data_IF_896394778114
#
_entry.id   IF_896394778114
#
_cell.length_a   1.000
_cell.length_b   1.000
_cell.length_c   1.000
_cell.angle_alpha   90.00
_cell.angle_beta   90.00
_cell.angle_gamma   90.00
#
_symmetry.space_group_name_H-M   'P 1'
#
loop_
_entity.id
_entity.type
_entity.pdbx_description
1 polymer ?
#
# COMPACT_ATOMS: atom_id res chain seq x y z
N UNK A 1 41.56 52.23 47.34
CA UNK A 1 41.35 50.69 47.62
C UNK A 1 40.17 50.70 48.30
N UNK A 2 39.02 50.64 47.49
CA UNK A 2 37.70 50.31 48.46
C UNK A 2 37.55 48.86 48.37
N UNK A 3 37.41 48.54 49.40
CA UNK A 3 37.27 47.48 49.61
C UNK A 3 35.90 46.39 49.56
N UNK A 4 36.14 45.22 48.36
CA UNK A 4 34.98 44.80 48.48
C UNK A 4 35.17 44.18 49.73
N UNK A 5 34.17 44.12 49.66
CA UNK A 5 33.37 42.79 51.30
C UNK A 5 32.76 41.66 50.54
N UNK A 6 33.07 40.34 50.52
CA UNK A 6 32.43 39.63 49.46
C UNK A 6 31.00 38.67 50.86
N UNK A 7 31.76 39.36 51.93
CA UNK A 7 30.55 38.22 52.92
C UNK A 7 28.85 39.48 52.99
N UNK A 8 29.26 40.86 52.65
CA UNK A 8 27.96 41.50 52.70
C UNK A 8 26.99 41.77 51.35
N UNK A 9 27.56 41.05 50.33
CA UNK A 9 27.13 40.98 49.25
C UNK A 9 26.58 39.21 49.11
N UNK A 10 27.33 38.30 49.63
CA UNK A 10 26.46 36.50 50.04
C UNK A 10 25.60 37.28 50.74
N UNK A 11 25.43 37.87 52.46
CA UNK A 11 23.79 38.22 52.99
C UNK A 11 23.28 39.09 52.28
N UNK A 12 23.49 39.76 51.23
CA UNK A 12 22.55 40.68 50.60
C UNK A 12 21.73 39.91 49.40
N UNK A 13 22.72 39.34 49.01
CA UNK A 13 22.03 38.01 47.89
C UNK A 13 20.95 36.56 48.34
N UNK A 14 21.39 36.02 49.75
CA UNK A 14 20.41 35.29 50.68
C UNK A 14 19.50 35.91 51.05
N UNK A 15 19.18 37.49 51.83
CA UNK A 15 18.42 37.89 51.58
C UNK A 15 17.13 38.41 50.37
N UNK A 16 17.71 38.29 49.19
CA UNK A 16 17.00 38.76 48.11
C UNK A 16 16.38 37.23 48.03
N UNK A 17 16.86 36.34 47.71
CA UNK A 17 16.35 34.75 47.53
C UNK A 17 15.90 34.48 48.57
N UNK A 18 15.43 35.05 50.22
CA UNK A 18 14.25 34.69 50.94
C UNK A 18 13.09 35.34 50.82
N UNK A 19 13.19 36.95 50.27
CA UNK A 19 12.18 37.50 49.55
C UNK A 19 11.43 37.00 48.35
N UNK A 20 12.20 36.63 47.71
CA UNK A 20 11.79 36.22 46.27
C UNK A 20 11.28 34.70 46.36
N UNK A 21 11.35 33.92 47.75
CA UNK A 21 10.45 33.06 47.67
C UNK A 21 9.30 32.74 48.54
N UNK A 22 9.12 33.75 49.59
CA UNK A 22 8.47 34.19 50.61
C UNK A 22 7.38 34.93 49.44
N UNK A 23 7.87 35.88 48.54
CA UNK A 23 6.54 36.13 47.59
C UNK A 23 6.62 35.21 46.64
N UNK A 24 6.60 34.31 46.52
CA UNK A 24 6.56 32.84 45.19
C UNK A 24 5.59 32.05 45.94
N UNK A 25 5.68 31.87 47.83
CA UNK A 25 5.06 31.02 47.91
C UNK A 25 3.64 31.56 48.09
N UNK A 26 3.93 32.88 48.55
CA UNK A 26 2.38 33.79 48.85
C UNK A 26 1.78 33.53 47.48
N UNK A 27 2.13 33.84 46.44
CA UNK A 27 1.62 33.89 44.70
C UNK A 27 1.11 32.46 44.61
N UNK A 28 1.74 31.45 44.95
CA UNK A 28 1.47 29.85 44.42
C UNK A 28 0.43 29.95 45.74
N UNK A 29 0.01 30.10 47.07
CA UNK A 29 -1.45 30.00 47.80
C UNK A 29 -2.06 30.46 47.09
N UNK A 30 -1.91 31.95 46.94
CA UNK A 30 -3.36 33.15 46.41
C UNK A 30 -3.51 31.32 44.86
N UNK A 31 -2.80 31.51 43.91
CA UNK A 31 -2.66 31.06 42.89
C UNK A 31 -4.06 29.55 43.12
N UNK A 32 -3.70 28.94 43.85
CA UNK A 32 -4.31 27.47 44.20
C UNK A 32 -5.51 27.57 44.89
N UNK A 33 -5.72 28.74 45.61
CA UNK A 33 -7.30 29.11 46.17
C UNK A 33 -8.36 29.64 45.00
N UNK A 34 -7.62 30.64 44.19
CA UNK A 34 -8.58 31.56 43.05
C UNK A 34 -8.66 31.21 41.61
N UNK A 35 -7.48 30.36 40.90
CA UNK A 35 -6.80 29.84 39.75
C UNK A 35 -8.69 29.83 38.95
N UNK A 36 -9.32 28.94 39.86
CA UNK A 36 -10.81 28.42 38.85
C UNK A 36 -11.51 29.78 38.93
N UNK A 37 -11.38 30.41 39.39
CA UNK A 37 -12.26 32.22 39.54
C UNK A 37 -11.68 32.89 38.42
N UNK A 38 -10.71 32.74 38.06
CA UNK A 38 -9.78 33.72 36.72
C UNK A 38 -10.44 33.41 35.81
N UNK A 39 -10.87 34.72 34.71
CA UNK A 39 -10.73 34.63 33.68
C UNK A 39 -9.61 34.83 32.68
N UNK A 40 -9.63 33.83 31.90
CA UNK A 40 -8.51 33.53 30.88
C UNK A 40 -6.56 33.38 31.94
N UNK A 41 -7.23 32.05 32.66
CA UNK A 41 -6.07 31.50 33.92
C UNK A 41 -4.94 31.39 33.14
N UNK A 42 -4.78 31.27 31.53
CA UNK A 42 -3.78 30.47 30.86
C UNK A 42 -2.78 31.73 30.86
N UNK A 43 -2.72 32.95 31.00
CA UNK A 43 -2.27 33.72 30.54
C UNK A 43 -1.30 33.83 31.77
N UNK A 44 -1.73 33.60 33.15
CA UNK A 44 -0.53 33.57 34.12
C UNK A 44 0.62 32.24 33.97
N UNK A 45 0.62 31.78 33.15
CA UNK A 45 1.37 30.64 32.72
C UNK A 45 3.17 30.85 32.46
N UNK A 46 2.93 32.03 31.28
CA UNK A 46 4.30 32.50 30.64
C UNK A 46 5.21 32.62 31.64
N UNK A 47 6.34 31.53 31.80
CA UNK A 47 7.06 31.90 32.77
C UNK A 47 8.41 32.17 31.91
N UNK A 48 9.24 33.05 32.13
CA UNK A 48 10.44 33.63 31.40
C UNK A 48 11.32 34.13 31.95
N UNK A 49 12.19 33.61 32.57
CA UNK A 49 13.11 34.22 34.01
C UNK A 49 14.72 35.05 33.19
N UNK A 50 15.04 36.01 33.23
CA UNK A 50 16.04 36.12 32.20
C UNK A 50 17.11 35.85 32.31
N UNK A 51 17.72 35.12 31.60
CA UNK A 51 18.92 34.65 31.40
C UNK A 51 20.09 34.88 30.42
N UNK A 52 21.65 35.13 31.09
CA UNK A 52 22.47 34.87 29.72
C UNK A 52 23.11 37.16 29.76
N UNK A 53 22.78 37.17 31.30
CA UNK A 53 22.99 39.17 31.60
C UNK A 53 24.28 38.67 32.60
N UNK A 54 24.26 37.76 33.01
CA UNK A 54 24.46 37.82 34.85
C UNK A 54 25.62 36.97 34.56
N UNK A 55 26.19 36.65 35.91
CA UNK A 55 27.14 35.83 36.43
C UNK A 55 26.42 34.10 36.94
N UNK A 56 27.41 33.20 36.41
CA UNK A 56 27.27 31.81 36.88
C UNK A 56 25.86 31.75 37.68
N UNK A 57 26.48 32.17 38.93
CA UNK A 57 25.62 31.76 40.33
C UNK A 57 24.09 32.51 39.93
N UNK A 58 23.78 34.21 39.25
CA UNK A 58 22.53 34.31 39.47
C UNK A 58 21.74 33.60 38.37
N UNK A 59 22.48 33.48 37.24
CA UNK A 59 21.80 31.97 36.19
C UNK A 59 21.51 31.16 36.11
N UNK A 60 21.62 30.38 37.22
CA UNK A 60 22.23 29.23 38.43
C UNK A 60 20.55 28.92 38.97
N UNK A 61 20.63 30.30 39.51
CA UNK A 61 19.32 30.97 40.43
C UNK A 61 18.22 30.70 39.46
N UNK A 62 17.99 31.59 38.86
CA UNK A 62 16.98 31.49 37.85
C UNK A 62 16.29 30.62 36.85
N UNK A 63 17.24 29.63 36.97
CA UNK A 63 16.94 27.80 36.56
C UNK A 63 16.50 27.56 37.15
N UNK A 64 16.83 27.36 38.15
CA UNK A 64 16.05 26.27 39.48
C UNK A 64 14.57 27.18 40.15
N UNK A 65 14.41 28.39 39.67
CA UNK A 65 13.36 29.41 40.26
C UNK A 65 12.42 28.72 38.71
N UNK A 66 12.50 28.77 37.57
CA UNK A 66 11.93 28.67 36.39
C UNK A 66 11.58 27.01 36.85
N UNK A 67 12.44 26.18 36.71
CA UNK A 67 11.74 24.96 37.33
C UNK A 67 10.89 24.26 38.59
N UNK A 68 11.13 25.35 39.37
CA UNK A 68 10.02 25.27 40.20
C UNK A 68 8.82 25.90 40.06
N UNK A 69 8.68 26.87 39.23
CA UNK A 69 7.74 27.68 39.03
C UNK A 69 7.04 26.62 37.75
N UNK A 70 7.39 26.07 36.38
CA UNK A 70 7.27 25.13 35.73
C UNK A 70 6.61 24.06 36.55
N UNK A 71 7.18 23.37 37.64
CA UNK A 71 6.65 22.09 37.92
C UNK A 71 5.16 22.35 38.90
N UNK A 72 4.94 23.91 39.43
CA UNK A 72 3.88 24.01 40.07
C UNK A 72 2.81 24.32 39.07
N UNK A 73 2.68 25.09 37.81
CA UNK A 73 2.17 25.12 36.88
C UNK A 73 1.33 24.23 35.57
N UNK A 74 2.51 23.12 35.99
CA UNK A 74 2.27 21.61 35.22
C UNK A 74 1.13 20.90 36.09
N UNK A 75 1.33 20.93 37.68
CA UNK A 75 0.02 20.79 38.23
C UNK A 75 -1.17 21.35 38.65
N UNK A 76 -1.69 21.89 37.89
CA UNK A 76 -2.77 23.28 37.71
C UNK A 76 -3.61 22.99 36.51
N UNK A 77 -5.12 22.48 36.96
CA UNK A 77 -5.74 22.23 35.42
C UNK A 77 -6.35 23.34 35.03
N UNK A 78 -5.10 24.08 33.86
CA UNK A 78 -5.68 25.16 33.35
C UNK A 78 -5.70 24.88 32.15
N UNK A 79 -5.40 23.45 31.02
CA UNK A 79 -6.04 23.50 29.66
C UNK A 79 -7.55 22.76 29.39
N UNK A 80 -8.10 23.69 28.55
CA UNK A 80 -9.11 23.15 28.28
C UNK A 80 -9.14 22.12 27.33
N UNK A 81 -9.58 21.00 27.51
CA UNK A 81 -9.66 20.01 26.35
C UNK A 81 -11.26 19.70 25.82
N UNK A 82 -12.18 19.77 26.73
CA UNK A 82 -13.91 19.99 26.35
C UNK A 82 -14.23 20.61 27.19
N UNK A 83 -15.45 21.49 26.06
CA UNK A 83 -16.19 22.51 26.99
C UNK A 83 -16.75 22.52 28.35
N UNK A 84 -16.13 23.34 28.96
CA UNK A 84 -16.24 23.52 30.40
C UNK A 84 -15.02 22.05 31.67
N UNK A 85 -14.17 21.48 30.43
CA UNK A 85 -13.57 20.77 31.43
C UNK A 85 -12.21 21.39 31.53
N UNK A 86 -11.08 21.18 31.78
CA UNK A 86 -10.02 21.37 32.66
C UNK A 86 -9.28 20.18 32.98
N UNK A 87 -7.88 20.25 32.43
CA UNK A 87 -7.07 19.50 32.99
C UNK A 87 -5.64 19.43 33.43
N UNK A 88 -4.82 18.94 34.07
CA UNK A 88 -3.13 19.40 34.68
C UNK A 88 -2.57 19.83 33.06
N UNK A 89 -1.98 20.69 33.09
CA UNK A 89 -0.67 21.32 31.88
C UNK A 89 -0.06 20.01 31.69
N UNK A 90 0.27 19.39 32.61
CA UNK A 90 1.44 18.35 32.40
C UNK A 90 0.55 16.92 31.86
N UNK A 91 -0.67 17.45 31.30
CA UNK A 91 -1.11 15.52 30.60
C UNK A 91 -1.43 16.59 29.48
N UNK A 92 -1.31 17.52 28.78
CA UNK A 92 -1.21 17.65 27.38
C UNK A 92 0.28 17.38 26.48
N UNK A 93 -0.01 17.24 25.37
CA UNK A 93 1.33 17.13 24.22
C UNK A 93 0.85 18.68 23.42
N UNK A 94 1.97 19.18 22.53
CA UNK A 94 1.78 20.74 22.57
C UNK A 94 2.88 20.22 20.82
N UNK A 95 3.55 21.12 19.68
CA UNK A 95 3.95 21.25 18.99
C UNK A 95 5.54 21.20 19.44
N UNK A 96 6.41 20.95 18.61
CA UNK A 96 7.90 21.72 19.06
C UNK A 96 8.34 23.00 18.35
N UNK A 97 8.69 23.40 19.09
CA UNK A 97 9.20 25.09 18.70
C UNK A 97 9.15 25.37 16.89
N UNK A 98 9.69 24.45 16.31
CA UNK A 98 10.02 24.20 14.69
C UNK A 98 8.19 24.33 14.15
N UNK A 99 7.53 23.16 14.47
CA UNK A 99 6.33 23.12 14.33
C UNK A 99 5.39 24.32 14.53
N UNK A 100 5.50 24.61 16.06
CA UNK A 100 4.69 25.99 16.24
C UNK A 100 4.73 27.11 15.53
N UNK A 101 6.39 27.22 15.14
CA UNK A 101 6.76 28.23 14.26
C UNK A 101 5.99 28.52 12.90
N UNK A 102 5.95 27.11 12.27
CA UNK A 102 5.74 26.80 10.58
C UNK A 102 4.06 26.82 10.80
N UNK A 103 3.14 26.63 12.01
CA UNK A 103 2.04 27.11 12.10
C UNK A 103 0.77 28.13 12.59
N UNK A 104 2.03 29.10 12.86
CA UNK A 104 1.92 30.23 13.23
C UNK A 104 1.46 30.96 11.87
N UNK A 105 2.89 30.65 10.73
CA UNK A 105 2.56 31.02 9.26
C UNK A 105 1.63 30.47 8.57
N UNK A 106 1.00 29.05 8.81
CA UNK A 106 0.37 28.43 8.25
C UNK A 106 -0.94 27.41 8.66
N UNK A 107 -1.79 28.18 9.00
CA UNK A 107 -3.09 28.19 9.72
C UNK A 107 -3.90 26.51 9.08
N UNK A 108 -3.37 26.25 7.81
CA UNK A 108 -3.56 25.17 6.80
C UNK A 108 -3.15 23.87 7.48
N UNK A 109 -2.04 24.22 7.71
CA UNK A 109 -0.63 23.14 8.04
C UNK A 109 -1.38 22.70 9.72
N UNK A 110 -1.54 23.63 10.74
CA UNK A 110 -2.32 23.26 12.01
C UNK A 110 -3.52 22.54 11.86
N UNK A 111 -4.09 23.16 11.13
CA UNK A 111 -5.36 22.11 10.96
C UNK A 111 -5.40 20.46 10.34
N UNK A 112 -4.12 20.30 9.61
CA UNK A 112 -3.63 18.94 9.29
C UNK A 112 -2.78 18.03 10.09
N UNK A 113 -1.93 19.28 10.85
CA UNK A 113 -1.34 18.12 12.11
C UNK A 113 -2.64 17.69 13.37
N UNK A 114 -3.48 19.17 13.31
CA UNK A 114 -4.59 18.55 14.49
C UNK A 114 -5.12 17.53 13.87
N UNK A 115 -5.96 17.39 12.95
CA UNK A 115 -6.30 16.40 12.11
C UNK A 115 -5.67 15.04 12.53
N UNK A 116 -4.56 14.81 12.08
CA UNK A 116 -3.61 13.45 12.75
C UNK A 116 -3.66 13.51 13.82
N UNK A 117 -3.41 14.12 14.94
CA UNK A 117 -3.40 14.03 15.90
C UNK A 117 -3.94 13.97 16.68
N UNK A 118 -5.47 14.26 16.36
CA UNK A 118 -6.86 14.36 17.07
C UNK A 118 -7.36 12.46 16.70
N UNK A 119 -6.47 11.81 15.94
CA UNK A 119 -6.82 10.36 15.50
C UNK A 119 -6.27 9.87 16.94
N UNK A 120 -4.95 9.70 17.35
CA UNK A 120 -4.07 9.34 18.19
C UNK A 120 -4.73 9.43 19.43
N UNK A 121 -5.43 8.37 19.91
CA UNK A 121 -6.11 8.36 21.19
C UNK A 121 -5.52 8.75 22.63
N UNK A 122 -4.52 8.25 22.49
CA UNK A 122 -3.02 8.52 23.79
C UNK A 122 -3.09 9.58 24.23
N UNK A 123 -2.89 10.46 22.58
CA UNK A 123 -2.75 12.10 23.01
C UNK A 123 -4.05 13.05 23.54
N UNK A 124 -3.25 13.68 24.54
CA UNK A 124 -4.75 14.46 25.47
C UNK A 124 -3.71 15.79 24.65
N UNK A 125 -4.50 16.47 23.95
CA UNK A 125 -4.49 18.02 23.55
C UNK A 125 -5.15 19.01 23.37
N UNK A 126 -4.54 20.22 23.82
CA UNK A 126 -5.58 21.77 24.24
C UNK A 126 -6.91 21.78 23.40
N UNK A 127 -7.60 22.46 22.90
CA UNK A 127 -8.59 22.30 21.82
C UNK A 127 -7.49 23.53 20.54
N UNK A 128 -7.85 22.95 19.88
CA UNK A 128 -7.20 23.54 18.61
C UNK A 128 -6.63 25.21 18.82
N UNK A 129 -7.47 25.95 19.10
CA UNK A 129 -7.54 27.46 19.22
C UNK A 129 -6.58 28.03 19.93
N UNK A 130 -6.07 26.76 21.29
CA UNK A 130 -5.42 27.18 22.08
C UNK A 130 -4.04 26.02 21.54
N UNK A 131 -3.82 25.71 20.96
CA UNK A 131 -2.56 24.68 20.56
C UNK A 131 -1.20 25.70 20.13
N UNK A 132 -1.47 26.99 19.66
CA UNK A 132 -0.46 27.57 19.16
C UNK A 132 0.21 27.91 20.82
N UNK A 133 -0.46 28.14 21.36
CA UNK A 133 -0.49 29.62 22.81
C UNK A 133 0.27 28.34 23.59
N UNK A 134 -0.31 27.11 24.05
CA UNK A 134 0.44 26.06 25.09
C UNK A 134 1.92 25.43 24.36
N UNK A 135 1.78 25.52 22.87
CA UNK A 135 3.53 25.44 22.46
C UNK A 135 4.24 26.02 22.58
N UNK A 136 3.91 27.55 22.46
CA UNK A 136 4.45 28.82 22.99
C UNK A 136 5.15 28.83 24.28
N UNK A 137 4.17 28.64 25.20
CA UNK A 137 4.30 28.71 26.38
C UNK A 137 5.18 27.71 27.13
N UNK A 138 5.22 26.36 26.90
CA UNK A 138 5.82 25.18 27.22
C UNK A 138 7.11 25.08 26.46
N UNK A 139 7.53 25.55 24.69
CA UNK A 139 8.68 25.95 24.59
C UNK A 139 9.66 26.64 25.25
N UNK A 140 8.88 28.03 25.78
CA UNK A 140 9.67 28.65 26.60
C UNK A 140 9.78 28.19 27.79
N UNK A 141 8.79 27.44 28.75
CA UNK A 141 9.25 26.57 29.84
C UNK A 141 10.79 26.02 29.97
N UNK A 142 10.82 25.24 28.98
CA UNK A 142 12.39 24.49 28.65
C UNK A 142 12.50 24.86 27.73
N UNK A 143 13.46 25.40 27.54
CA UNK A 143 14.39 26.70 27.03
C UNK A 143 15.64 26.09 26.82
N UNK A 144 16.56 25.73 28.06
CA UNK A 144 17.44 25.49 28.55
C UNK A 144 17.69 24.13 28.45
N UNK A 145 16.93 23.65 28.51
CA UNK A 145 16.65 21.91 28.99
C UNK A 145 15.58 21.00 27.96
N UNK A 146 15.57 21.33 26.67
CA UNK A 146 14.51 20.70 25.29
C UNK A 146 14.29 19.16 25.91
N UNK A 147 15.64 18.63 26.22
CA UNK A 147 15.85 16.98 26.27
C UNK A 147 14.44 16.68 27.61
N UNK A 148 14.72 17.07 28.74
CA UNK A 148 13.66 17.10 29.80
C UNK A 148 12.28 17.51 28.77
N UNK A 149 11.78 18.24 27.93
CA UNK A 149 10.44 18.70 27.72
C UNK A 149 9.87 17.45 27.20
N UNK A 150 8.84 16.62 28.00
CA UNK A 150 7.70 15.42 27.64
C UNK A 150 6.96 15.57 26.98
N UNK A 151 6.88 17.56 26.63
CA UNK A 151 4.72 17.60 25.88
C UNK A 151 5.47 17.62 24.54
N UNK A 152 6.51 17.64 24.28
CA UNK A 152 6.64 17.57 22.81
C UNK A 152 6.12 16.25 21.95
N UNK A 153 6.02 16.99 20.81
CA UNK A 153 5.58 16.45 19.58
C UNK A 153 6.45 16.93 18.79
N UNK A 154 7.17 16.17 18.19
CA UNK A 154 8.27 16.42 16.76
C UNK A 154 7.64 16.22 15.83
N UNK A 155 8.59 16.52 14.62
CA UNK A 155 8.40 15.86 13.52
C UNK A 155 8.37 14.42 13.16
N UNK A 156 9.56 13.67 13.88
CA UNK A 156 9.72 12.20 14.23
C UNK A 156 8.56 11.84 14.88
N UNK A 157 7.92 12.47 15.77
CA UNK A 157 6.23 11.36 16.03
C UNK A 157 5.18 12.00 15.48
N UNK A 158 4.93 13.08 14.68
CA UNK A 158 4.08 13.28 13.37
C UNK A 158 4.44 12.04 12.24
N UNK A 159 5.61 11.61 12.18
CA UNK A 159 5.72 10.65 11.08
C UNK A 159 5.23 9.43 11.62
N UNK A 160 5.91 9.09 12.95
CA UNK A 160 5.41 7.74 13.70
C UNK A 160 3.78 7.28 13.68
N UNK A 161 2.92 8.75 14.00
CA UNK A 161 1.80 8.74 14.23
C UNK A 161 1.24 8.15 12.65
N UNK A 162 1.62 9.11 11.74
CA UNK A 162 0.81 8.68 10.43
C UNK A 162 1.63 7.60 9.94
N UNK A 163 2.29 6.69 10.15
CA UNK A 163 2.76 4.88 9.85
C UNK A 163 1.80 4.27 10.71
N UNK A 164 1.32 4.97 11.95
CA UNK A 164 0.21 4.20 12.86
C UNK A 164 -1.23 3.91 12.10
N UNK A 165 -1.14 4.92 11.49
CA UNK A 165 -2.57 5.72 11.30
C UNK A 165 -3.02 4.69 9.91
N UNK A 166 -4.47 3.94 10.03
CA UNK A 166 -5.65 3.92 9.07
C UNK A 166 -5.59 5.09 8.04
N UNK A 167 -4.95 4.92 6.58
CA UNK A 167 -5.36 6.11 6.03
C UNK A 167 -6.95 5.55 5.27
N UNK A 168 -7.54 6.69 5.43
CA UNK A 168 -9.04 6.86 4.41
C UNK A 168 -8.81 7.52 3.39
N UNK A 169 -10.03 7.72 2.41
CA UNK A 169 -9.93 8.77 1.41
C UNK A 169 -10.13 9.98 2.13
N UNK A 170 -10.99 10.27 3.31
CA UNK A 170 -11.21 12.09 4.25
C UNK A 170 -9.78 12.07 4.55
N UNK A 171 -8.58 11.40 4.76
CA UNK A 171 -7.53 11.82 5.38
C UNK A 171 -6.45 11.93 4.35
N UNK A 172 -6.81 12.12 2.81
CA UNK A 172 -5.99 11.99 2.06
C UNK A 172 -5.55 14.08 1.94
N UNK A 173 -6.11 14.95 2.71
CA UNK A 173 -6.25 16.50 2.54
C UNK A 173 -5.16 16.76 3.54
N UNK A 174 -5.51 16.54 4.60
CA UNK A 174 -4.47 16.34 5.82
C UNK A 174 -3.00 16.17 5.67
N UNK A 175 -3.34 14.58 5.02
CA UNK A 175 -2.11 14.00 4.70
C UNK A 175 -1.03 14.56 3.89
N UNK A 176 -1.92 14.84 2.54
CA UNK A 176 -0.84 15.55 1.85
C UNK A 176 -0.20 17.20 1.77
N UNK A 177 -1.09 17.56 2.61
CA UNK A 177 -0.63 19.05 3.54
C UNK A 177 0.76 18.62 4.00
N UNK A 178 0.59 17.93 5.11
CA UNK A 178 1.86 16.96 6.16
C UNK A 178 3.21 16.71 4.98
N UNK A 179 2.56 15.49 3.85
CA UNK A 179 4.12 15.31 3.26
C UNK A 179 4.85 16.64 2.20
N UNK A 180 3.39 17.70 1.66
CA UNK A 180 4.01 18.56 1.30
C UNK A 180 4.68 19.44 2.03
N UNK A 181 4.29 19.85 3.18
CA UNK A 181 5.47 20.48 4.38
C UNK A 181 6.78 20.00 4.43
N UNK A 182 7.03 18.49 4.52
CA UNK A 182 8.15 18.23 4.55
C UNK A 182 8.65 17.95 3.28
N UNK A 183 8.60 17.89 2.36
CA UNK A 183 9.05 18.03 1.07
C UNK A 183 9.54 19.34 0.60
N UNK A 184 9.08 20.55 1.19
CA UNK A 184 9.73 22.16 0.75
C UNK A 184 10.67 22.67 2.04
N UNK A 185 9.85 22.29 3.32
CA UNK A 185 11.21 22.38 4.58
C UNK A 185 12.12 21.78 5.33
N UNK A 186 13.00 21.45 4.14
CA UNK A 186 14.09 20.41 4.33
C UNK A 186 13.99 19.29 5.79
N UNK A 187 12.62 18.71 5.12
CA UNK A 187 12.30 17.42 5.82
C UNK A 187 11.94 16.37 4.97
N UNK A 188 12.41 16.60 3.03
CA UNK A 188 12.30 15.76 2.56
C UNK A 188 12.74 14.40 2.92
N UNK A 189 13.48 13.73 3.55
CA UNK A 189 14.38 12.55 4.03
C UNK A 189 12.91 11.70 4.96
N UNK A 190 11.99 12.19 5.62
CA UNK A 190 11.29 11.50 5.98
C UNK A 190 9.98 10.82 4.82
N UNK A 191 9.97 11.08 3.53
CA UNK A 191 9.31 10.65 2.56
C UNK A 191 9.93 9.31 2.33
N UNK A 192 11.18 9.36 2.56
CA UNK A 192 11.96 7.81 2.49
C UNK A 192 11.33 6.94 3.84
N UNK A 193 10.30 7.27 4.40
CA UNK A 193 9.61 6.55 5.45
C UNK A 193 8.37 6.18 4.81
N UNK A 194 7.33 4.94 5.46
CA UNK A 194 5.87 4.70 4.68
C UNK A 194 5.27 5.85 5.45
N UNK A 195 4.98 6.90 4.83
CA UNK A 195 4.68 7.71 4.34
C UNK A 195 3.59 8.68 3.29
N UNK A 196 3.76 8.02 2.16
CA UNK A 196 3.02 8.09 1.27
C UNK A 196 2.01 7.26 0.97
N UNK A 197 0.19 7.59 0.74
CA UNK A 197 -0.34 6.35 0.19
C UNK A 197 -0.20 5.72 -1.08
N UNK A 198 -0.24 4.98 -1.46
CA UNK A 198 -0.26 3.84 -3.38
C UNK A 198 -2.16 4.28 -3.29
N UNK A 199 -2.61 3.91 -4.64
CA UNK A 199 -4.34 3.86 -4.86
C UNK A 199 -5.09 3.14 -4.03
N UNK A 200 -4.30 2.41 -3.27
CA UNK A 200 -5.23 1.24 -1.66
C UNK A 200 -5.04 1.72 -0.51
N UNK A 201 -5.16 3.15 -0.52
CA UNK A 201 -4.67 3.72 1.00
C UNK A 201 -3.64 3.15 1.73
N UNK A 202 -2.54 2.23 1.37
CA UNK A 202 -1.72 1.76 2.11
C UNK A 202 -0.37 2.79 2.03
N UNK A 203 0.17 2.99 2.96
CA UNK A 203 1.45 3.77 3.05
C UNK A 203 2.67 2.80 2.86
N UNK A 204 3.26 3.84 2.13
CA UNK A 204 4.53 3.01 1.01
C UNK A 204 5.74 4.69 1.45
N UNK A 205 7.13 3.78 0.90
CA UNK A 205 8.16 4.75 1.18
C UNK A 205 7.88 4.87 -0.37
N UNK A 206 8.60 6.79 -0.32
CA UNK A 206 8.62 7.50 -1.77
C UNK A 206 8.85 6.66 -3.11
N UNK A 207 10.67 5.50 -2.43
CA UNK A 207 11.35 5.23 -3.62
C UNK A 207 10.28 3.81 -3.96
N UNK A 208 9.33 3.11 -3.44
CA UNK A 208 8.88 1.70 -4.21
C UNK A 208 7.56 2.63 -5.27
N UNK A 209 7.16 3.66 -5.26
CA UNK A 209 6.02 4.52 -5.63
C UNK A 209 6.27 4.58 -6.97
N UNK A 210 5.61 4.11 -8.18
CA UNK A 210 5.74 4.55 -9.60
C UNK A 210 4.35 5.72 -10.07
N UNK A 211 4.23 6.17 -10.68
CA UNK A 211 3.20 7.20 -11.04
C UNK A 211 2.98 6.37 -12.28
N UNK A 212 1.46 5.92 -12.06
CA UNK A 212 0.97 5.20 -13.11
C UNK A 212 0.52 5.87 -14.73
N UNK A 213 0.59 5.11 -15.14
CA UNK A 213 -0.01 6.03 -17.21
C UNK A 213 -1.61 6.09 -16.26
N UNK A 214 -2.16 6.81 -17.50
CA UNK A 214 -3.88 7.38 -17.90
C UNK A 214 -4.37 5.71 -18.44
N UNK A 215 -4.35 4.87 -17.46
CA UNK A 215 -5.09 3.39 -17.80
C UNK A 215 -6.63 3.76 -18.09
N UNK A 216 -7.21 3.25 -18.63
CA UNK A 216 -8.52 3.28 -18.97
C UNK A 216 -9.34 1.80 -18.03
N UNK A 217 -10.17 2.03 -17.41
CA UNK A 217 -11.22 1.06 -15.87
C UNK A 217 -10.18 -0.12 -16.30
N UNK A 218 -10.62 -0.78 -17.67
CA UNK A 218 -10.69 -2.03 -17.80
C UNK A 218 -9.30 -2.55 -17.56
N UNK A 219 -8.23 -1.59 -18.54
CA UNK A 219 -6.79 -1.98 -17.96
C UNK A 219 -6.04 -2.31 -16.24
N UNK A 220 -7.26 -1.20 -16.01
CA UNK A 220 -6.45 -1.19 -14.26
C UNK A 220 -7.08 -2.15 -13.25
N UNK A 221 -8.40 -2.79 -13.96
CA UNK A 221 -8.85 -3.85 -13.31
C UNK A 221 -8.11 -5.47 -13.66
N UNK A 222 -7.71 -5.45 -15.17
CA UNK A 222 -6.95 -6.11 -15.82
C UNK A 222 -5.40 -6.16 -14.69
N UNK A 223 -4.63 -5.51 -14.50
CA UNK A 223 -3.45 -5.45 -13.95
C UNK A 223 -3.68 -5.56 -12.53
N UNK A 224 -4.70 -5.15 -11.96
CA UNK A 224 -5.34 -5.52 -10.76
C UNK A 224 -5.02 -7.27 -10.09
N UNK A 225 -5.83 -7.69 -11.28
CA UNK A 225 -5.72 -9.01 -11.21
C UNK A 225 -5.02 -10.24 -11.30
N UNK A 226 -3.88 -9.75 -12.55
CA UNK A 226 -2.72 -10.05 -13.13
C UNK A 226 -1.33 -9.85 -12.48
N UNK A 227 -1.16 -8.93 -12.05
CA UNK A 227 0.35 -8.02 -11.57
C UNK A 227 -0.29 -7.01 -10.32
N UNK A 228 -0.99 -7.68 -8.96
CA UNK A 228 -1.24 -7.18 -8.14
C UNK A 228 -0.16 -6.10 -7.63
N UNK A 229 1.17 -6.87 -7.30
CA UNK A 229 2.39 -6.60 -6.70
C UNK A 229 2.83 -4.91 -7.41
N UNK A 230 2.61 -5.22 -8.93
CA UNK A 230 2.95 -3.80 -9.66
C UNK A 230 1.96 -2.37 -9.40
N UNK A 231 0.70 -3.14 -9.30
CA UNK A 231 -0.53 -1.61 -8.46
C UNK A 231 -0.35 -1.34 -6.89
N UNK A 232 -0.02 -1.82 -6.56
CA UNK A 232 0.60 -2.19 -5.06
C UNK A 232 1.51 -0.96 -5.09
N UNK A 233 2.15 -0.69 -5.95
CA UNK A 233 3.09 0.56 -6.42
C UNK A 233 2.80 1.62 -6.59
N UNK A 234 1.79 1.56 -7.16
CA UNK A 234 1.06 2.97 -8.23
C UNK A 234 0.62 4.25 -6.88
N UNK A 235 1.34 5.09 -7.17
CA UNK A 235 1.27 6.64 -6.04
C UNK A 235 -0.66 6.83 -6.23
N UNK A 236 -0.99 7.46 -5.08
CA UNK A 236 -2.09 7.96 -5.24
C UNK A 236 -2.20 9.21 -6.30
N UNK A 237 -3.03 9.14 -7.07
CA UNK A 237 -3.29 10.72 -7.81
C UNK A 237 -3.10 11.93 -7.11
N UNK A 238 -3.70 12.08 -5.87
CA UNK A 238 -3.17 13.18 -5.08
C UNK A 238 -2.33 13.53 -4.25
N UNK A 239 -0.95 12.52 -4.84
CA UNK A 239 0.51 12.45 -4.02
C UNK A 239 1.32 12.36 -5.42
N UNK A 240 0.78 12.18 -6.55
CA UNK A 240 2.06 12.46 -7.67
C UNK A 240 2.88 14.03 -7.50
N UNK A 241 2.52 14.79 -7.19
CA UNK A 241 3.25 15.78 -6.65
C UNK A 241 4.56 15.96 -5.77
N UNK A 242 4.34 15.17 -4.84
CA UNK A 242 5.01 14.59 -3.64
C UNK A 242 6.00 13.68 -4.17
N UNK A 243 5.96 13.00 -4.62
CA UNK A 243 7.26 11.62 -5.46
C UNK A 243 8.07 12.68 -6.44
N UNK A 244 9.48 12.43 -6.02
CA UNK A 244 10.36 12.67 -6.73
C UNK A 244 9.99 12.91 -8.44
N UNK A 245 10.65 13.80 -8.87
CA UNK A 245 10.16 14.34 -10.45
C UNK A 245 11.11 13.49 -11.21
N UNK A 246 11.91 12.81 -10.77
CA UNK A 246 12.57 11.82 -11.70
C UNK A 246 12.07 10.12 -11.41
N UNK A 247 10.65 10.26 -10.30
CA UNK A 247 10.32 8.88 -9.97
C UNK A 247 9.86 8.22 -11.22
N UNK A 248 10.19 6.66 -11.65
CA UNK A 248 9.65 6.04 -12.63
C UNK A 248 8.25 5.70 -13.14
N UNK A 249 8.07 6.25 -14.31
CA UNK A 249 6.68 6.17 -14.91
C UNK A 249 6.23 4.69 -14.77
N UNK A 250 5.22 4.25 -14.64
CA UNK A 250 4.47 3.00 -14.98
C UNK A 250 3.90 3.06 -16.08
N UNK A 251 4.24 2.91 -17.32
CA UNK A 251 3.53 3.16 -18.51
C UNK A 251 3.32 1.77 -19.30
N UNK A 252 2.61 1.75 -21.02
CA UNK A 252 2.68 0.31 -20.89
C UNK A 252 3.51 -0.54 -21.38
N UNK A 253 5.31 0.51 -21.69
CA UNK A 253 6.38 -0.82 -21.46
C UNK A 253 6.27 -1.72 -19.74
N UNK A 254 6.27 -0.92 -19.39
CA UNK A 254 6.52 -1.51 -17.64
C UNK A 254 4.98 -2.45 -17.48
N UNK A 255 4.10 -2.54 -17.83
CA UNK A 255 3.07 -3.30 -18.40
C UNK A 255 2.86 -4.31 -18.92
N UNK A 256 3.83 -3.96 -20.36
CA UNK A 256 4.21 -5.22 -21.29
C UNK A 256 5.10 -6.34 -20.40
N UNK A 257 5.90 -5.28 -19.37
CA UNK A 257 6.86 -6.48 -18.56
C UNK A 257 6.71 -7.43 -18.05
N UNK A 258 5.65 -6.82 -16.91
CA UNK A 258 4.89 -7.11 -16.28
C UNK A 258 3.84 -8.82 -16.22
N UNK A 259 3.11 -7.60 -17.27
CA UNK A 259 2.28 -9.09 -17.59
C UNK A 259 3.21 -10.33 -18.48
N UNK A 260 4.00 -9.83 -18.95
CA UNK A 260 4.95 -10.63 -19.89
C UNK A 260 5.93 -12.10 -19.06
N UNK A 261 6.06 -11.01 -17.72
CA UNK A 261 6.68 -12.35 -16.42
C UNK A 261 5.42 -12.53 -16.15
N UNK A 262 4.42 -12.13 -15.78
CA UNK A 262 3.41 -13.56 -15.21
C UNK A 262 3.09 -14.49 -16.17
N UNK A 263 2.81 -14.22 -17.21
CA UNK A 263 2.64 -14.76 -18.72
C UNK A 263 3.74 -16.37 -18.54
N UNK A 264 4.98 -15.47 -18.42
CA UNK A 264 6.04 -16.75 -18.40
C UNK A 264 5.85 -17.62 -17.38
N UNK A 265 5.50 -17.31 -15.95
CA UNK A 265 5.29 -17.97 -14.45
C UNK A 265 4.41 -19.55 -15.09
N UNK A 266 3.42 -18.85 -15.84
CA UNK A 266 2.25 -20.10 -16.18
C UNK A 266 2.65 -21.01 -16.73
N UNK A 267 3.63 -20.51 -18.09
CA UNK A 267 4.50 -21.25 -18.94
C UNK A 267 5.57 -22.30 -17.82
N UNK A 268 5.87 -22.28 -16.91
CA UNK A 268 7.15 -22.89 -16.38
C UNK A 268 6.41 -24.04 -15.65
N UNK A 269 5.33 -23.97 -15.64
CA UNK A 269 4.66 -24.60 -14.71
C UNK A 269 3.88 -25.54 -15.40
N UNK A 270 3.09 -25.44 -16.58
CA UNK A 270 2.62 -25.92 -17.93
C UNK A 270 3.82 -27.01 -18.51
N UNK A 271 4.88 -26.58 -18.33
CA UNK A 271 5.87 -27.73 -19.32
C UNK A 271 6.31 -28.78 -18.37
N UNK A 272 6.83 -28.65 -16.74
CA UNK A 272 7.03 -29.66 -15.95
C UNK A 272 5.68 -30.86 -15.93
N UNK A 273 4.49 -30.16 -15.28
CA UNK A 273 3.24 -31.07 -15.36
C UNK A 273 2.98 -31.94 -16.58
N UNK A 274 3.26 -31.21 -17.96
CA UNK A 274 2.81 -31.59 -19.31
C UNK A 274 3.76 -32.78 -19.48
N UNK A 275 5.19 -32.61 -19.36
CA UNK A 275 6.12 -33.60 -19.26
C UNK A 275 6.54 -34.96 -18.50
N UNK A 276 5.48 -34.63 -17.19
CA UNK A 276 5.29 -36.12 -16.89
C UNK A 276 4.39 -36.85 -17.12
N UNK A 277 3.24 -36.40 -17.23
CA UNK A 277 1.91 -36.91 -17.73
C UNK A 277 2.15 -37.61 -19.31
N UNK A 278 3.50 -36.89 -20.31
CA UNK A 278 3.86 -37.43 -21.30
C UNK A 278 4.71 -38.77 -21.08
N UNK A 279 5.62 -38.81 -20.12
CA UNK A 279 6.15 -40.00 -19.69
C UNK A 279 5.45 -41.11 -18.99
N UNK A 280 4.33 -41.01 -18.58
CA UNK A 280 3.64 -41.80 -17.83
C UNK A 280 3.70 -41.83 -16.35
N UNK A 281 4.48 -40.68 -15.88
CA UNK A 281 4.63 -40.75 -14.39
C UNK A 281 2.97 -40.61 -13.62
N UNK A 282 2.79 -41.04 -12.73
CA UNK A 282 1.65 -41.01 -11.93
C UNK A 282 1.90 -39.16 -10.93
N UNK A 283 0.84 -38.52 -11.55
CA UNK A 283 0.08 -36.63 -11.14
C UNK A 283 -1.21 -37.01 -10.34
N UNK A 284 -0.48 -36.18 -9.01
CA UNK A 284 -1.57 -35.39 -8.54
C UNK A 284 -2.36 -34.56 -8.95
N UNK A 285 -3.73 -35.31 -9.07
CA UNK A 285 -4.66 -34.30 -9.85
C UNK A 285 -4.89 -32.90 -8.58
N UNK A 286 -5.06 -33.13 -7.02
CA UNK A 286 -5.08 -32.25 -6.32
C UNK A 286 -4.43 -30.97 -6.25
N UNK A 287 -2.93 -31.81 -6.60
CA UNK A 287 -1.89 -30.07 -7.02
C UNK A 287 -2.27 -29.73 -8.35
N UNK A 288 -2.96 -30.08 -9.04
CA UNK A 288 -3.00 -29.65 -10.51
C UNK A 288 -3.92 -28.68 -10.41
N UNK A 289 -5.62 -29.09 -9.60
CA UNK A 289 -6.33 -27.86 -9.03
C UNK A 289 -6.34 -26.93 -8.37
N UNK A 290 -5.21 -26.51 -7.77
CA UNK A 290 -4.43 -25.74 -6.84
C UNK A 290 -3.51 -24.61 -7.87
N UNK A 291 -3.34 -24.80 -8.87
CA UNK A 291 -2.33 -24.58 -9.73
C UNK A 291 -2.67 -23.78 -10.96
N UNK A 292 -4.38 -24.54 -11.40
CA UNK A 292 -5.04 -23.81 -12.44
C UNK A 292 -4.94 -22.40 -12.79
N UNK A 293 -4.97 -21.84 -13.57
CA UNK A 293 -5.23 -20.54 -13.60
C UNK A 293 -6.99 -20.16 -13.27
N UNK A 294 -7.03 -19.22 -12.24
CA UNK A 294 -8.30 -19.18 -11.57
C UNK A 294 -9.08 -18.61 -12.33
N UNK A 295 -10.26 -18.53 -12.30
CA UNK A 295 -11.52 -17.80 -12.13
C UNK A 295 -11.61 -16.56 -12.66
N UNK A 296 -11.10 -15.25 -12.22
CA UNK A 296 -10.97 -14.36 -12.60
C UNK A 296 -9.67 -13.63 -12.97
N UNK A 297 -8.99 -14.48 -13.21
CA UNK A 297 -7.50 -14.67 -13.34
C UNK A 297 -7.69 -14.58 -15.34
N UNK A 298 -8.74 -15.91 -15.77
CA UNK A 298 -9.07 -16.42 -17.02
C UNK A 298 -9.63 -15.38 -17.34
N UNK A 299 -10.60 -14.67 -16.51
CA UNK A 299 -11.44 -13.86 -17.07
C UNK A 299 -10.83 -12.48 -17.71
N UNK A 300 -9.71 -12.11 -16.64
CA UNK A 300 -9.07 -10.85 -17.08
C UNK A 300 -7.91 -10.97 -18.08
N UNK A 301 -7.70 -12.63 -18.43
CA UNK A 301 -6.85 -12.24 -19.08
C UNK A 301 -7.71 -12.81 -21.17
N UNK A 302 -8.81 -13.05 -20.66
CA UNK A 302 -9.70 -12.97 -21.76
C UNK A 302 -10.09 -11.53 -22.07
N UNK A 303 -10.33 -10.66 -21.13
CA UNK A 303 -10.10 -8.85 -21.38
C UNK A 303 -9.47 -8.88 -21.94
N UNK A 304 -8.00 -8.80 -21.54
CA UNK A 304 -6.53 -8.53 -22.02
C UNK A 304 -6.60 -9.00 -23.71
N UNK A 305 -7.09 -10.32 -23.75
CA UNK A 305 -6.58 -11.01 -25.21
C UNK A 305 -8.13 -10.17 -25.83
N UNK A 306 -8.99 -9.71 -25.59
CA UNK A 306 -10.23 -8.84 -26.47
C UNK A 306 -9.39 -7.83 -26.81
N UNK A 307 -9.11 -6.92 -25.75
CA UNK A 307 -8.52 -5.59 -26.02
C UNK A 307 -7.40 -5.70 -26.93
N UNK A 308 -6.61 -6.65 -27.00
CA UNK A 308 -5.60 -6.73 -28.24
C UNK A 308 -5.94 -7.35 -29.77
N UNK A 309 -7.18 -8.02 -29.56
CA UNK A 309 -7.71 -8.66 -30.97
C UNK A 309 -8.30 -7.50 -31.71
N UNK A 310 -8.70 -6.16 -31.04
CA UNK A 310 -9.97 -5.44 -31.46
C UNK A 310 -9.71 -5.11 -33.15
N UNK A 311 -8.18 -4.96 -33.40
CA UNK A 311 -7.77 -4.68 -35.19
C UNK A 311 -7.58 -6.53 -35.75
N UNK A 312 -8.07 -7.42 -35.60
CA UNK A 312 -7.28 -8.57 -36.33
C UNK A 312 -8.81 -9.44 -37.18
N UNK A 313 -9.90 -8.18 -37.65
CA UNK A 313 -10.65 -9.71 -38.38
C UNK A 313 -10.30 -11.07 -39.19
N UNK A 314 -11.22 -12.00 -38.90
CA UNK A 314 -10.91 -13.30 -39.60
C UNK A 314 -9.80 -13.63 -38.97
N UNK A 315 -8.18 -13.36 -38.45
CA UNK A 315 -7.52 -13.89 -38.67
C UNK A 315 -7.34 -15.08 -36.94
N UNK A 316 -6.36 -16.40 -37.22
CA UNK A 316 -6.51 -16.78 -35.92
C UNK A 316 -6.71 -16.58 -34.81
N UNK A 317 -6.40 -15.62 -34.57
CA UNK A 317 -6.45 -14.90 -32.72
C UNK A 317 -7.47 -14.82 -32.11
N UNK A 318 -8.64 -13.98 -34.14
CA UNK A 318 -9.95 -14.10 -33.41
C UNK A 318 -10.58 -15.20 -32.98
N UNK A 319 -10.57 -16.14 -34.22
CA UNK A 319 -10.98 -17.53 -34.03
C UNK A 319 -10.64 -18.30 -32.79
N UNK A 320 -10.02 -18.04 -32.10
CA UNK A 320 -8.73 -18.60 -30.80
C UNK A 320 -9.64 -18.20 -29.77
N UNK A 321 -9.60 -16.93 -29.76
CA UNK A 321 -10.68 -16.56 -28.96
C UNK A 321 -11.91 -16.84 -29.04
N UNK A 322 -13.40 -16.84 -30.14
CA UNK A 322 -14.54 -17.29 -29.96
C UNK A 322 -14.22 -18.82 -29.53
N UNK A 323 -13.47 -19.73 -29.76
CA UNK A 323 -13.61 -20.70 -29.14
C UNK A 323 -13.27 -20.80 -27.87
N UNK A 324 -12.22 -20.25 -26.83
CA UNK A 324 -11.86 -20.22 -25.79
C UNK A 324 -12.98 -19.76 -25.16
N UNK A 325 -13.67 -18.57 -25.46
CA UNK A 325 -15.07 -17.95 -25.26
C UNK A 325 -15.88 -19.09 -24.76
N UNK A 326 -16.09 -20.11 -25.92
CA UNK A 326 -17.37 -21.12 -25.57
C UNK A 326 -16.81 -21.67 -24.41
N UNK A 327 -15.26 -22.15 -24.39
CA UNK A 327 -14.73 -22.69 -23.54
C UNK A 327 -15.13 -22.53 -21.88
N UNK A 328 -14.86 -21.71 -21.86
CA UNK A 328 -14.75 -20.70 -20.24
C UNK A 328 -15.97 -20.42 -20.33
N UNK A 329 -17.15 -20.51 -20.74
CA UNK A 329 -18.40 -19.58 -20.82
C UNK A 329 -17.82 -18.13 -20.97
N UNK A 330 -17.36 -17.42 -21.21
CA UNK A 330 -16.96 -15.97 -21.29
C UNK A 330 -17.78 -15.29 -22.47
N UNK A 331 -18.30 -13.97 -21.79
CA UNK A 331 -19.02 -13.07 -22.83
C UNK A 331 -18.74 -11.80 -22.81
N UNK A 332 -18.07 -11.35 -23.73
CA UNK A 332 -17.23 -9.96 -23.75
C UNK A 332 -18.23 -8.78 -23.49
N UNK A 333 -17.97 -7.88 -22.74
CA UNK A 333 -18.80 -6.55 -22.22
C UNK A 333 -18.18 -5.29 -22.70
N UNK A 334 -17.56 -5.86 -23.75
CA UNK A 334 -16.50 -4.77 -23.81
C UNK A 334 -16.89 -3.44 -25.05
N UNK A 335 -16.86 -2.23 -25.11
CA UNK A 335 -16.79 -1.70 -26.16
C UNK A 335 -15.38 -0.44 -25.78
N UNK A 336 -14.69 -0.56 -24.62
CA UNK A 336 -13.18 -0.39 -24.91
C UNK A 336 -12.22 -0.51 -26.06
N UNK A 337 -11.63 0.29 -26.81
CA UNK A 337 -10.27 0.40 -27.15
C UNK A 337 -9.06 0.67 -26.55
N UNK A 338 -8.00 -0.34 -26.47
CA UNK A 338 -6.80 -0.15 -25.75
C UNK A 338 -5.80 -0.33 -26.71
N UNK A 339 -4.72 0.89 -26.58
CA UNK A 339 -3.72 0.83 -27.85
C UNK A 339 -2.57 -0.55 -27.78
N UNK A 340 -2.14 -0.78 -28.99
CA UNK A 340 -2.32 -1.85 -29.78
C UNK A 340 -0.51 -2.49 -29.50
N UNK A 341 -0.17 -1.78 -28.75
CA UNK A 341 1.40 -1.78 -28.21
C UNK A 341 1.94 -2.48 -27.06
N UNK A 342 0.35 -2.60 -26.28
CA UNK A 342 0.90 -3.26 -24.26
C UNK A 342 1.32 -4.89 -24.68
N UNK A 343 0.63 -5.42 -25.13
CA UNK A 343 1.40 -6.93 -25.41
C UNK A 343 1.43 -8.06 -26.54
N UNK A 344 2.33 -8.49 -26.86
CA UNK A 344 1.76 -10.18 -27.75
C UNK A 344 0.66 -10.56 -27.94
N UNK A 345 -0.46 -10.68 -28.06
CA UNK A 345 -1.58 -10.92 -28.17
C UNK A 345 -1.05 -12.82 -28.26
N UNK A 346 -0.05 -13.30 -28.42
CA UNK A 346 0.29 -14.97 -28.37
C UNK A 346 0.78 -14.88 -26.92
N UNK A 347 0.52 -14.61 -26.11
CA UNK A 347 1.17 -14.87 -24.71
C UNK A 347 -0.30 -14.83 -24.19
N UNK A 348 -1.10 -14.37 -24.43
CA UNK A 348 -2.69 -14.57 -24.10
C UNK A 348 -3.19 -15.97 -24.66
N UNK A 349 -3.35 -15.92 -25.68
CA UNK A 349 -4.48 -17.50 -26.20
C UNK A 349 -3.27 -18.74 -25.74
N UNK A 350 -1.40 -18.38 -25.86
CA UNK A 350 -1.05 -19.63 -25.66
C UNK A 350 -1.25 -19.94 -24.20
N UNK A 351 -0.73 -19.14 -22.78
CA UNK A 351 -1.41 -19.57 -21.77
C UNK A 351 -2.58 -20.00 -21.74
N UNK A 352 -3.79 -19.62 -22.20
CA UNK A 352 -5.27 -20.06 -22.12
C UNK A 352 -5.49 -21.57 -22.85
N UNK A 353 -4.96 -21.61 -23.78
CA UNK A 353 -5.25 -22.79 -24.67
C UNK A 353 -4.50 -23.93 -24.18
N UNK A 354 -2.91 -23.61 -23.20
CA UNK A 354 -2.42 -24.94 -22.26
C UNK A 354 -3.30 -24.91 -21.05
N UNK A 355 -4.27 -24.14 -20.81
CA UNK A 355 -5.21 -24.80 -18.98
C UNK A 355 -6.46 -25.58 -19.98
N UNK A 356 -6.44 -24.97 -21.27
CA UNK A 356 -7.97 -25.78 -21.25
C UNK A 356 -7.72 -26.88 -22.40
N UNK A 357 -6.57 -27.33 -22.97
CA UNK A 357 -6.15 -28.02 -23.19
C UNK A 357 -5.56 -29.46 -22.06
N UNK A 358 -5.04 -28.65 -21.09
CA UNK A 358 -4.24 -29.65 -19.83
C UNK A 358 -5.84 -29.87 -19.20
N UNK A 359 -6.50 -28.81 -19.17
CA UNK A 359 -7.70 -29.38 -18.57
C UNK A 359 -9.08 -30.43 -18.90
N UNK A 360 -8.66 -30.34 -20.15
CA UNK A 360 -9.76 -31.54 -21.33
C UNK A 360 -8.50 -32.69 -20.87
N UNK A 361 -7.29 -32.92 -20.99
CA UNK A 361 -6.42 -34.01 -20.92
C UNK A 361 -6.82 -34.65 -19.29
N UNK A 362 -6.91 -34.10 -18.56
CA UNK A 362 -7.06 -34.17 -17.08
C UNK A 362 -8.60 -34.42 -16.56
N UNK A 363 -9.70 -34.30 -17.83
CA UNK A 363 -10.69 -34.57 -17.01
C UNK A 363 -11.41 -35.96 -17.53
N UNK A 364 -11.87 -36.51 -16.09
CA UNK A 364 -12.74 -37.98 -16.27
C UNK A 364 -13.68 -37.79 -17.58
N UNK A 365 -14.70 -36.80 -17.25
CA UNK A 365 -15.93 -37.03 -18.59
C UNK A 365 -15.49 -36.07 -19.47
N UNK A 366 -14.75 -36.23 -20.67
CA UNK A 366 -14.95 -35.43 -21.59
C UNK A 366 -16.05 -35.08 -22.98
N UNK A 367 -17.29 -35.53 -22.49
CA UNK A 367 -18.18 -36.00 -23.66
C UNK A 367 -19.17 -34.45 -23.88
N UNK A 368 -18.70 -33.42 -22.81
CA UNK A 368 -19.32 -32.28 -23.04
C UNK A 368 -18.83 -31.39 -23.50
N UNK A 369 -17.50 -31.52 -23.31
CA UNK A 369 -16.59 -30.78 -24.53
C UNK A 369 -15.74 -31.18 -25.80
N UNK A 370 -16.54 -32.68 -26.30
CA UNK A 370 -16.08 -33.34 -27.55
C UNK A 370 -16.38 -32.43 -28.75
N UNK A 371 -17.44 -31.62 -28.66
CA UNK A 371 -17.90 -30.94 -29.72
C UNK A 371 -16.57 -29.30 -29.63
N UNK A 372 -16.20 -29.16 -28.45
CA UNK A 372 -15.43 -28.02 -28.66
C UNK A 372 -14.00 -28.59 -28.85
N UNK A 373 -13.05 -29.63 -28.32
CA UNK A 373 -12.15 -30.36 -29.04
C UNK A 373 -11.65 -30.50 -30.52
N UNK A 374 -12.81 -31.22 -30.90
CA UNK A 374 -12.73 -31.37 -32.18
C UNK A 374 -12.37 -29.55 -33.23
N UNK A 375 -13.55 -28.55 -32.85
CA UNK A 375 -12.76 -27.31 -33.50
C UNK A 375 -11.87 -26.83 -33.19
N UNK A 376 -11.32 -27.21 -31.72
CA UNK A 376 -10.30 -26.28 -31.92
C UNK A 376 -8.58 -27.22 -32.11
N UNK A 377 -8.94 -28.23 -32.76
CA UNK A 377 -7.70 -29.73 -32.91
C UNK A 377 -7.83 -28.95 -34.67
N UNK A 378 -8.98 -29.05 -34.90
CA UNK A 378 -9.19 -28.47 -36.59
C UNK A 378 -8.40 -26.89 -36.66
N UNK A 379 -8.86 -25.94 -35.95
CA UNK A 379 -8.46 -24.81 -36.21
C UNK A 379 -7.03 -24.67 -35.94
N UNK A 380 -6.21 -25.56 -34.84
CA UNK A 380 -4.40 -25.72 -34.11
C UNK A 380 -4.14 -26.23 -35.44
N UNK A 381 -5.00 -27.04 -36.15
CA UNK A 381 -4.45 -28.13 -37.40
C UNK A 381 -3.47 -26.93 -38.31
N UNK A 382 -4.44 -26.24 -38.85
CA UNK A 382 -4.20 -25.26 -40.06
C UNK A 382 -2.93 -24.23 -40.18
N UNK A 383 -2.85 -24.08 -38.82
CA UNK A 383 -1.26 -22.96 -38.36
C UNK A 383 -0.01 -24.23 -37.84
N UNK A 384 0.71 -23.74 -38.39
CA UNK A 384 2.17 -24.94 -38.49
C UNK A 384 2.68 -24.29 -37.29
N UNK A 385 2.81 -23.51 -36.37
CA UNK A 385 3.34 -22.87 -35.19
C UNK A 385 2.22 -23.15 -33.75
N UNK A 386 1.30 -24.20 -34.21
CA UNK A 386 0.08 -24.42 -33.41
C UNK A 386 0.32 -25.62 -32.99
N UNK A 387 0.90 -26.74 -34.03
CA UNK A 387 0.69 -28.19 -34.13
C UNK A 387 1.14 -28.77 -33.31
N UNK A 388 2.40 -27.68 -32.40
CA UNK A 388 2.83 -28.45 -31.03
C UNK A 388 1.81 -28.64 -29.84
N UNK A 389 1.04 -27.33 -29.83
CA UNK A 389 0.08 -28.12 -28.99
C UNK A 389 -0.93 -29.42 -28.66
N UNK A 390 -1.18 -29.78 -30.11
CA UNK A 390 -2.02 -31.36 -30.40
C UNK A 390 -1.00 -32.19 -30.27
N UNK A 391 0.31 -32.16 -29.86
CA UNK A 391 0.76 -33.35 -30.02
C UNK A 391 1.41 -33.88 -28.39
N UNK A 392 0.80 -32.27 -27.45
CA UNK A 392 1.42 -32.39 -26.17
C UNK A 392 0.74 -33.14 -25.37
N UNK A 393 -0.74 -33.16 -25.90
CA UNK A 393 -2.39 -33.08 -25.21
C UNK A 393 -3.04 -34.33 -25.52
N UNK A 394 -3.88 -34.93 -24.83
CA UNK A 394 -4.59 -36.31 -25.00
C UNK A 394 -5.74 -35.56 -25.94
N UNK A 395 -5.73 -35.25 -27.26
CA UNK A 395 -6.70 -34.42 -28.04
C UNK A 395 -7.75 -34.96 -29.20
N UNK A 396 -6.80 -36.58 -29.05
CA UNK A 396 -7.34 -37.57 -30.39
C UNK A 396 -8.34 -38.56 -29.72
N UNK A 397 -9.57 -38.83 -30.24
CA UNK A 397 -10.17 -40.37 -29.89
C UNK A 397 -9.31 -41.09 -30.70
N UNK A 398 -9.28 -42.35 -29.65
CA UNK A 398 -8.39 -43.59 -30.33
C UNK A 398 -10.43 -44.14 -31.02
N UNK A 399 -9.81 -45.39 -32.20
CA UNK A 399 -11.45 -46.16 -32.23
C UNK A 399 -12.47 -46.45 -30.97
N UNK A 400 -11.94 -46.57 -30.19
CA UNK A 400 -12.62 -46.55 -28.69
C UNK A 400 -13.73 -45.37 -28.14
N UNK A 401 -13.65 -43.94 -28.80
CA UNK A 401 -13.66 -43.11 -28.51
C UNK A 401 -12.87 -42.25 -26.79
N UNK A 402 -11.86 -43.15 -26.38
CA UNK A 402 -10.58 -42.61 -25.31
C UNK A 402 -9.87 -41.79 -26.15
N UNK A 403 -9.80 -40.42 -25.52
CA UNK A 403 -8.46 -39.38 -25.96
C UNK A 403 -7.50 -40.16 -26.06
N UNK A 404 -6.31 -40.06 -26.45
CA UNK A 404 -4.81 -40.00 -26.21
C UNK A 404 -4.08 -39.03 -26.94
N UNK A 405 -2.61 -39.19 -26.82
CA UNK A 405 -1.98 -38.35 -27.42
C UNK A 405 -1.18 -39.12 -28.94
N UNK A 406 -0.59 -37.94 -29.59
CA UNK A 406 -0.37 -38.18 -31.19
C UNK A 406 0.07 -39.10 -31.25
N UNK A 407 1.64 -39.16 -30.25
CA UNK A 407 2.36 -40.52 -30.23
C UNK A 407 1.78 -42.05 -30.06
N UNK A 408 0.81 -41.83 -29.16
CA UNK A 408 0.26 -43.10 -29.28
C UNK A 408 -0.31 -43.51 -30.12
N UNK A 409 -1.15 -42.78 -30.95
CA UNK A 409 -2.65 -43.74 -32.02
C UNK A 409 -1.35 -43.95 -33.22
N UNK A 410 -1.46 -45.02 -34.04
CA UNK A 410 -0.82 -45.32 -35.10
C UNK A 410 -1.98 -45.20 -35.92
N UNK A 411 -1.53 -44.84 -37.40
CA UNK A 411 -2.51 -44.92 -38.40
C UNK A 411 -2.41 -46.16 -39.09
N UNK A 412 -3.92 -46.51 -39.67
CA UNK A 412 -3.55 -47.84 -40.29
C UNK A 412 -2.83 -48.36 -41.55
N UNK A 413 -2.30 -49.64 -41.51
CA UNK A 413 -1.36 -49.39 -42.54
C UNK A 413 -2.71 -49.74 -43.56
N UNK A 414 -2.16 -49.67 -45.01
CA UNK A 414 -2.69 -49.75 -46.34
C UNK A 414 -2.60 -51.46 -46.79
N UNK A 415 -3.55 -51.94 -46.23
CA UNK A 415 -3.45 -53.58 -46.91
C UNK A 415 -4.59 -54.77 -45.71
N UNK A 416 -5.20 -53.98 -44.43
CA UNK A 416 -5.67 -54.86 -43.28
C UNK A 416 -6.92 -55.45 -44.07
N UNK A 417 -6.90 -56.25 -43.99
CA UNK A 417 -7.93 -57.23 -44.49
C UNK A 417 -9.60 -57.01 -43.77
N UNK A 418 -10.25 -57.01 -44.58
CA UNK A 418 -11.94 -56.31 -43.71
C UNK A 418 -12.46 -57.64 -43.20
N UNK A 419 -11.79 -58.35 -42.70
CA UNK A 419 -12.21 -59.84 -41.59
C UNK A 419 -11.47 -59.60 -40.49
N UNK A 420 -10.18 -58.77 -40.50
CA UNK A 420 -9.58 -59.18 -39.57
C UNK A 420 -9.82 -57.75 -38.77
N UNK A 421 -10.11 -56.46 -39.56
CA UNK A 421 -10.68 -55.33 -38.93
C UNK A 421 -12.17 -55.29 -38.24
N UNK A 422 -13.34 -56.60 -38.46
CA UNK A 422 -14.21 -57.02 -38.24
C UNK A 422 -14.10 -57.94 -36.54
N UNK A 423 -12.95 -58.71 -36.78
CA UNK A 423 -12.48 -59.23 -35.56
C UNK A 423 -12.11 -58.32 -34.68
N UNK A 424 -11.05 -57.73 -34.80
CA UNK A 424 -10.90 -56.47 -33.88
C UNK A 424 -11.85 -55.46 -33.40
N UNK A 425 -12.58 -54.95 -33.93
CA UNK A 425 -13.48 -54.52 -33.82
C UNK A 425 -14.80 -55.04 -32.75
N UNK A 426 -14.45 -56.60 -33.27
CA UNK A 426 -15.58 -57.53 -32.15
C UNK A 426 -14.87 -58.02 -30.80
N UNK A 427 -13.68 -57.83 -30.84
CA UNK A 427 -12.70 -58.14 -29.39
C UNK A 427 -12.74 -57.06 -28.90
N UNK A 428 -12.67 -55.76 -29.31
CA UNK A 428 -12.55 -54.93 -28.20
C UNK A 428 -13.85 -54.21 -27.90
N UNK A 429 -15.33 -54.51 -28.82
CA UNK A 429 -16.34 -53.56 -28.10
C UNK A 429 -17.17 -54.89 -27.18
N UNK A 430 -16.72 -56.44 -27.39
CA UNK A 430 -16.64 -57.44 -26.14
C UNK A 430 -16.15 -56.75 -24.69
N UNK A 431 -14.91 -55.81 -24.52
CA UNK A 431 -14.15 -55.54 -23.40
C UNK A 431 -15.39 -54.22 -23.03
N UNK A 432 -16.61 -53.83 -23.46
CA UNK A 432 -17.36 -52.97 -22.83
C UNK A 432 -18.39 -53.05 -21.83
N UNK A 433 -18.84 -54.46 -22.03
CA UNK A 433 -20.05 -54.97 -20.84
C UNK A 433 -19.59 -56.35 -19.41
N UNK A 434 -18.46 -55.33 -19.00
CA UNK A 434 -17.76 -55.90 -17.71
C UNK A 434 -17.99 -55.00 -16.60
#
# INVERSE_FOLDING_TARGET
MLRFNPQAEVHHDQINKDIIREASDALKKYLTYKYLNLTDVRFLCPINFVKGKSDNETNQYYQELQKEWVSFFECLNLVEYEDGKTIPVKSIRVLSNELYLACEQDVSLLDAIYNLLSKAVHLILPKKEELLFWSKVINEWYVDNEAENLHIISIDSLVSLIQETTITESDLDWLHKLCYYFKNNGHADYLNKPIIPNEEYSLCIQKELVKPANFGNKMKAILRTLVPESVKKFVHSRFVDIVEEGSSNFGNVEACVALGSYFESLTLYDDSLRNSLIAGVPVDINQHSKKRISYDEVRAIMDLYKLLIANSYGGFPERCFNLLSEYYDYYPDNTEEVAKEVLDVRKCYNALLHDALLGFTLDTDKSSKTSWILKIVEELFKFKDTQNFLRNYQVYPNQMGTYKYASQLKKEEFGIPKRLKGLYNEICNNNIEK
#
